data_IF_402527215662
#
_entry.id   IF_402527215662
#
_cell.length_a   1.000
_cell.length_b   1.000
_cell.length_c   1.000
_cell.angle_alpha   90.00
_cell.angle_beta   90.00
_cell.angle_gamma   90.00
#
_symmetry.space_group_name_H-M   'P 1'
#
loop_
_entity.id
_entity.type
_entity.pdbx_description
1 polymer ?
#
# COMPACT_ATOMS: atom_id res chain seq x y z
N UNK A 1 -46.74 -2.01 63.99
CA UNK A 1 -47.54 -0.66 63.70
C UNK A 1 -45.86 -0.28 62.75
N UNK A 2 -45.81 -0.87 61.45
CA UNK A 2 -46.24 -0.10 60.14
C UNK A 2 -45.74 1.42 60.39
N UNK A 3 -44.95 1.10 58.86
CA UNK A 3 -44.68 2.85 57.75
C UNK A 3 -43.23 2.71 57.92
N UNK A 4 -42.73 2.40 56.29
CA UNK A 4 -43.13 2.84 55.20
C UNK A 4 -42.63 4.03 54.82
N UNK A 5 -41.44 3.85 53.81
CA UNK A 5 -41.54 4.83 52.62
C UNK A 5 -41.04 6.22 52.21
N UNK A 6 -40.16 6.67 51.82
CA UNK A 6 -39.80 7.61 50.73
C UNK A 6 -38.61 8.28 50.49
N UNK A 7 -38.47 7.98 49.11
CA UNK A 7 -36.98 8.16 48.30
C UNK A 7 -37.37 9.22 47.32
N UNK A 8 -37.06 10.15 47.33
CA UNK A 8 -37.26 11.50 46.72
C UNK A 8 -36.05 11.60 45.47
N UNK A 9 -36.68 11.25 43.90
CA UNK A 9 -35.92 11.62 42.91
C UNK A 9 -36.13 13.39 42.07
N UNK A 10 -34.88 13.70 42.05
CA UNK A 10 -34.77 15.23 41.37
C UNK A 10 -33.88 14.75 40.07
N UNK A 11 -34.64 15.61 39.04
CA UNK A 11 -33.95 15.91 37.94
C UNK A 11 -33.18 16.87 37.10
N UNK A 12 -31.90 16.47 36.78
CA UNK A 12 -30.84 17.18 36.47
C UNK A 12 -31.09 16.84 34.74
N UNK A 13 -31.60 18.16 33.83
CA UNK A 13 -31.24 18.31 33.00
C UNK A 13 -30.25 19.37 32.25
N UNK A 14 -29.60 18.89 31.46
CA UNK A 14 -28.37 19.92 31.14
C UNK A 14 -28.05 19.63 29.40
N UNK A 15 -28.18 20.19 28.71
CA UNK A 15 -28.20 20.67 27.07
C UNK A 15 -27.17 20.00 26.00
N UNK A 16 -28.28 19.51 25.01
CA UNK A 16 -27.21 19.14 23.96
C UNK A 16 -26.62 20.33 22.82
N UNK A 17 -25.21 19.53 22.25
CA UNK A 17 -24.49 20.57 21.12
C UNK A 17 -22.96 20.94 22.06
N UNK A 18 -21.68 20.88 21.57
CA UNK A 18 -21.17 20.25 20.01
C UNK A 18 -20.22 19.23 20.27
N UNK A 19 -20.06 18.62 18.98
CA UNK A 19 -18.88 17.88 18.90
C UNK A 19 -17.62 18.39 18.25
N UNK A 20 -16.44 17.93 19.14
CA UNK A 20 -14.71 18.62 18.25
C UNK A 20 -14.20 16.97 18.30
N UNK A 21 -14.11 16.67 16.92
CA UNK A 21 -13.78 15.23 16.56
C UNK A 21 -12.46 14.79 17.32
N UNK A 22 -12.73 13.39 17.88
CA UNK A 22 -12.07 12.53 18.42
C UNK A 22 -11.67 11.56 17.14
N UNK A 23 -10.64 11.74 16.64
CA UNK A 23 -10.70 10.39 15.48
C UNK A 23 -10.04 9.60 16.49
N UNK A 24 -10.73 9.02 16.83
CA UNK A 24 -10.31 7.82 18.25
C UNK A 24 -10.05 6.44 17.82
N UNK A 25 -9.07 5.65 18.01
CA UNK A 25 -8.95 4.82 17.44
C UNK A 25 -10.42 3.42 17.25
N UNK A 26 -9.84 3.22 16.29
CA UNK A 26 -10.99 1.85 16.06
C UNK A 26 -10.81 0.50 16.26
N UNK A 27 -11.10 -0.17 17.83
CA UNK A 27 -10.62 -0.84 18.35
C UNK A 27 -11.33 -2.14 17.90
N UNK A 28 -12.01 -2.08 16.96
CA UNK A 28 -12.60 -3.28 16.57
C UNK A 28 -12.18 -3.68 14.80
N UNK A 29 -10.76 -3.01 14.85
CA UNK A 29 -9.77 -3.98 13.82
C UNK A 29 -9.25 -4.82 14.19
N UNK A 30 -9.81 -6.16 14.10
CA UNK A 30 -9.43 -7.43 13.81
C UNK A 30 -8.97 -8.70 14.67
N UNK A 31 -9.23 -8.96 15.69
CA UNK A 31 -8.56 -10.29 16.05
C UNK A 31 -8.07 -11.05 15.34
N UNK A 32 -6.44 -11.25 15.15
CA UNK A 32 -5.51 -11.89 14.38
C UNK A 32 -6.29 -13.80 14.04
N UNK A 33 -6.79 -14.01 13.08
CA UNK A 33 -6.79 -15.33 12.80
C UNK A 33 -5.85 -15.72 11.64
N UNK A 34 -4.95 -16.54 11.70
CA UNK A 34 -4.07 -17.20 10.53
C UNK A 34 -5.23 -17.21 9.80
N UNK A 35 -4.95 -16.47 8.33
CA UNK A 35 -5.63 -16.50 7.28
C UNK A 35 -5.87 -17.75 6.32
N UNK A 36 -6.95 -18.63 6.31
CA UNK A 36 -6.70 -19.80 5.30
C UNK A 36 -7.66 -19.83 4.43
N UNK A 37 -8.32 -18.87 4.31
CA UNK A 37 -10.25 -19.19 3.39
C UNK A 37 -10.04 -17.96 1.99
N UNK A 38 -10.34 -18.77 1.02
CA UNK A 38 -11.24 -17.72 0.01
C UNK A 38 -11.89 -16.23 1.24
N UNK A 39 -12.63 -16.57 1.84
CA UNK A 39 -13.53 -15.60 2.24
C UNK A 39 -12.43 -14.67 3.10
N UNK A 40 -11.45 -14.78 3.78
CA UNK A 40 -10.57 -13.95 4.42
C UNK A 40 -9.66 -13.24 3.41
N UNK A 41 -9.40 -13.80 2.06
CA UNK A 41 -9.15 -12.77 0.78
C UNK A 41 -9.94 -12.08 0.17
N UNK A 42 -11.34 -11.77 0.21
CA UNK A 42 -12.50 -11.25 0.22
C UNK A 42 -12.17 -10.53 0.81
N UNK A 43 -12.17 -10.62 2.25
CA UNK A 43 -12.02 -9.58 3.46
C UNK A 43 -11.55 -8.61 3.53
N UNK A 44 -10.09 -9.38 3.46
CA UNK A 44 -9.04 -8.31 2.86
C UNK A 44 -8.31 -7.18 1.78
N UNK A 45 -9.61 -7.81 0.39
CA UNK A 45 -9.94 -7.02 -0.39
C UNK A 45 -10.84 -5.88 0.19
N UNK A 46 -11.68 -6.27 0.83
CA UNK A 46 -12.70 -5.10 1.31
C UNK A 46 -12.30 -3.68 2.45
N UNK A 47 -11.32 -4.59 3.28
CA UNK A 47 -11.23 -4.01 4.32
C UNK A 47 -9.94 -3.13 4.18
N UNK A 48 -9.02 -3.28 3.67
CA UNK A 48 -7.75 -2.72 3.42
C UNK A 48 -7.77 -1.94 2.04
N UNK A 49 -9.01 -0.75 2.26
CA UNK A 49 -8.64 0.40 0.95
C UNK A 49 -9.06 1.68 1.67
N UNK A 50 -8.30 2.54 0.76
CA UNK A 50 -7.74 4.06 1.25
C UNK A 50 -8.75 5.08 0.02
N UNK A 51 -9.45 5.74 0.17
CA UNK A 51 -9.28 6.92 -0.38
C UNK A 51 -8.14 7.91 -1.14
N UNK A 52 -8.29 7.82 -2.25
CA UNK A 52 -6.61 8.66 -3.02
C UNK A 52 -6.41 10.14 -1.88
N UNK A 53 -5.14 10.40 -1.65
CA UNK A 53 -4.96 11.74 -1.39
C UNK A 53 -5.69 12.74 -2.31
N UNK A 54 -6.51 13.61 -1.45
CA UNK A 54 -7.34 14.57 -2.15
C UNK A 54 -5.95 15.89 -2.43
N UNK A 55 -4.80 15.81 -2.07
CA UNK A 55 -3.76 16.83 -2.57
C UNK A 55 -3.12 16.56 -3.16
N UNK A 56 -3.27 15.09 -3.43
CA UNK A 56 -2.33 14.86 -4.75
C UNK A 56 -1.01 14.28 -4.89
N UNK A 57 0.05 14.74 -6.04
CA UNK A 57 1.55 14.01 -5.59
C UNK A 57 2.22 15.20 -5.91
N UNK A 58 3.26 15.86 -5.00
CA UNK A 58 4.05 16.62 -5.08
C UNK A 58 5.51 16.27 -5.08
N UNK A 59 6.28 16.94 -5.29
CA UNK A 59 8.06 16.72 -5.88
C UNK A 59 8.20 17.30 -4.48
N UNK A 60 9.60 15.78 -3.67
CA UNK A 60 9.62 15.72 -2.28
C UNK A 60 11.32 16.02 -2.84
N UNK A 61 12.37 16.52 -2.13
CA UNK A 61 11.42 17.65 -0.75
C UNK A 61 11.17 18.66 -1.55
N UNK A 62 10.08 19.39 -0.70
CA UNK A 62 9.45 20.84 -1.21
C UNK A 62 9.97 21.58 -0.93
N UNK A 63 11.13 21.83 -0.09
CA UNK A 63 11.60 22.78 0.52
C UNK A 63 13.36 22.84 -0.22
N UNK A 64 13.59 24.48 0.15
CA UNK A 64 15.22 24.05 -0.46
C UNK A 64 16.26 23.98 0.51
N UNK A 65 16.19 24.36 1.68
CA UNK A 65 16.59 23.72 3.00
C UNK A 65 17.21 21.92 2.38
N UNK A 66 15.76 21.46 2.77
CA UNK A 66 15.45 19.95 2.72
C UNK A 66 16.06 19.39 0.99
N UNK A 67 15.87 20.30 -0.15
CA UNK A 67 16.35 19.69 -1.44
C UNK A 67 17.87 19.53 -1.06
N UNK A 68 18.78 20.66 -0.44
CA UNK A 68 20.04 20.21 -0.43
C UNK A 68 20.98 19.45 0.32
N UNK A 69 20.07 18.85 1.62
CA UNK A 69 20.49 17.60 2.07
C UNK A 69 19.69 16.57 1.85
N UNK A 70 18.65 16.37 1.82
CA UNK A 70 18.27 15.27 0.83
C UNK A 70 17.93 14.76 -0.27
N UNK A 71 19.07 15.97 -1.28
CA UNK A 71 19.39 15.51 -2.33
C UNK A 71 20.75 15.00 -2.57
N UNK A 72 21.23 15.52 -1.61
CA UNK A 72 22.71 14.47 -1.33
C UNK A 72 22.52 13.02 -0.37
N UNK A 73 21.48 12.76 -0.05
CA UNK A 73 20.55 11.18 0.35
C UNK A 73 20.00 10.88 -0.99
N UNK A 74 20.00 11.44 -2.14
CA UNK A 74 18.85 10.64 -3.26
C UNK A 74 17.77 10.52 -3.21
N UNK A 75 16.66 11.07 -2.33
CA UNK A 75 15.27 11.53 -2.28
C UNK A 75 14.90 12.54 -3.12
N UNK A 76 15.28 12.30 -4.44
CA UNK A 76 13.86 13.34 -5.22
C UNK A 76 12.49 12.11 -6.10
N UNK A 77 11.96 12.42 -5.45
CA UNK A 77 10.62 11.32 -5.43
C UNK A 77 9.42 12.09 -5.88
N UNK A 78 8.50 11.52 -6.33
CA UNK A 78 7.39 12.19 -6.21
C UNK A 78 6.31 11.19 -5.21
N UNK A 79 5.98 11.72 -3.92
CA UNK A 79 5.48 11.25 -3.03
C UNK A 79 3.78 12.14 -2.68
N UNK A 80 3.02 11.37 -2.06
CA UNK A 80 1.79 12.42 -1.69
C UNK A 80 2.24 13.34 -0.71
N UNK A 81 1.35 14.67 -0.80
CA UNK A 81 1.47 16.02 -0.03
C UNK A 81 1.74 15.86 1.52
N UNK A 82 0.70 14.68 2.16
CA UNK A 82 0.75 14.62 3.07
C UNK A 82 1.96 13.44 3.84
N UNK A 83 2.66 12.81 2.73
CA UNK A 83 3.97 12.27 3.11
C UNK A 83 4.80 13.17 3.19
N UNK A 84 5.01 14.34 2.28
CA UNK A 84 6.06 15.62 2.08
C UNK A 84 6.09 16.15 3.48
N UNK A 85 4.73 16.56 4.13
CA UNK A 85 4.12 16.86 5.46
C UNK A 85 5.22 16.07 6.79
N UNK A 86 5.06 14.78 7.04
CA UNK A 86 5.87 13.69 7.85
C UNK A 86 6.72 13.93 7.47
N UNK A 87 7.83 13.46 6.31
CA UNK A 87 9.16 13.41 6.05
C UNK A 87 9.72 14.94 6.39
N UNK A 88 9.02 15.70 6.03
CA UNK A 88 9.35 17.48 6.65
C UNK A 88 9.44 17.41 8.15
N UNK A 89 8.66 16.97 9.05
CA UNK A 89 8.81 16.93 10.20
C UNK A 89 9.83 15.79 11.06
N UNK A 90 10.48 15.66 10.09
CA UNK A 90 11.54 14.25 10.39
C UNK A 90 13.22 15.56 10.74
N UNK A 91 13.46 16.31 10.04
CA UNK A 91 14.25 16.66 10.04
C UNK A 91 15.47 15.97 9.27
N UNK A 92 16.75 16.41 9.01
CA UNK A 92 17.97 15.79 8.20
C UNK A 92 18.39 14.56 8.63
N UNK A 93 18.19 14.69 9.74
CA UNK A 93 19.03 13.17 10.66
C UNK A 93 17.92 12.15 10.43
N UNK A 94 16.68 12.46 10.72
CA UNK A 94 15.26 11.84 10.50
C UNK A 94 15.22 10.60 9.23
N UNK A 95 15.21 12.07 8.32
CA UNK A 95 15.49 11.80 7.00
C UNK A 95 16.24 10.63 6.73
N UNK A 96 17.58 11.38 7.06
CA UNK A 96 19.00 9.59 6.51
C UNK A 96 18.57 8.56 7.37
N UNK A 97 17.72 8.83 8.43
CA UNK A 97 17.40 7.25 9.21
C UNK A 97 16.28 6.89 8.20
N UNK A 98 15.26 7.42 8.11
CA UNK A 98 14.11 6.79 7.18
C UNK A 98 14.76 6.25 5.78
N UNK A 99 15.83 6.81 5.26
CA UNK A 99 16.20 6.38 3.96
C UNK A 99 16.73 5.22 4.31
N UNK A 100 17.54 4.79 5.31
CA UNK A 100 18.51 3.90 5.45
C UNK A 100 17.76 3.01 5.51
N UNK A 101 16.46 3.28 7.05
CA UNK A 101 15.53 2.16 6.84
C UNK A 101 14.80 1.26 5.98
N UNK A 102 14.37 1.98 4.93
CA UNK A 102 13.83 2.29 3.38
C UNK A 102 15.27 1.40 2.74
N UNK A 103 16.41 1.67 2.50
CA UNK A 103 17.06 0.88 1.89
C UNK A 103 17.87 -0.68 2.35
N UNK A 104 17.39 -0.80 3.43
CA UNK A 104 17.85 -1.78 4.34
C UNK A 104 16.26 -2.88 4.11
N UNK A 105 15.59 -2.11 4.29
CA UNK A 105 13.98 -3.41 3.68
C UNK A 105 14.17 -3.56 2.20
N UNK A 106 14.79 -2.70 1.35
CA UNK A 106 15.01 -3.31 -0.42
C UNK A 106 15.75 -4.47 -0.27
N UNK A 107 17.04 -4.04 0.20
CA UNK A 107 18.10 -5.04 0.22
C UNK A 107 17.99 -6.27 0.88
N UNK A 108 17.41 -6.41 1.98
CA UNK A 108 16.96 -7.70 2.95
C UNK A 108 16.27 -8.46 2.26
N UNK A 109 14.68 -7.60 1.03
CA UNK A 109 14.11 -8.23 0.75
C UNK A 109 14.67 -9.05 -0.69
N UNK A 110 15.56 -8.13 -1.43
CA UNK A 110 16.81 -9.11 -2.49
C UNK A 110 17.24 -9.97 -2.38
N UNK A 111 17.67 -10.29 -1.04
CA UNK A 111 18.25 -11.25 -0.51
C UNK A 111 17.66 -12.50 -0.02
N UNK A 112 16.43 -12.14 0.52
CA UNK A 112 15.77 -13.02 0.91
C UNK A 112 14.76 -13.98 0.09
N UNK A 113 14.41 -12.76 -0.58
CA UNK A 113 13.15 -13.42 -1.73
C UNK A 113 13.77 -12.44 -3.03
N UNK A 114 14.63 -13.10 -3.75
CA UNK A 114 15.22 -12.86 -5.16
C UNK A 114 14.14 -12.03 -6.08
N UNK A 115 14.46 -10.69 -6.54
CA UNK A 115 13.36 -10.60 -7.73
C UNK A 115 13.18 -11.84 -9.01
N UNK A 116 12.33 -11.71 -9.67
CA UNK A 116 11.70 -12.35 -10.84
C UNK A 116 12.61 -11.42 -11.97
N UNK A 117 13.15 -12.16 -12.95
CA UNK A 117 13.25 -11.93 -14.18
C UNK A 117 12.36 -11.43 -14.79
N UNK A 118 11.47 -9.94 -15.48
CA UNK A 118 10.85 -9.65 -16.46
C UNK A 118 11.03 -9.17 -17.44
N UNK A 119 11.02 -9.67 -18.65
CA UNK A 119 11.65 -8.36 -19.44
C UNK A 119 12.95 -8.19 -19.85
N UNK A 120 13.39 -9.03 -19.09
CA UNK A 120 15.13 -8.39 -19.05
C UNK A 120 15.65 -7.93 -17.63
N UNK A 121 14.36 -7.40 -17.14
CA UNK A 121 14.48 -6.76 -15.73
C UNK A 121 14.11 -7.12 -14.44
N UNK A 122 14.41 -6.79 -13.32
CA UNK A 122 14.07 -7.67 -12.28
C UNK A 122 12.69 -6.75 -11.56
N UNK A 123 11.65 -7.64 -11.59
CA UNK A 123 10.19 -7.42 -11.36
C UNK A 123 10.42 -8.00 -9.52
N UNK A 124 9.48 -6.67 -8.48
CA UNK A 124 9.60 -7.06 -6.94
C UNK A 124 8.67 -6.04 -6.75
N UNK A 125 7.52 -6.13 -7.75
CA UNK A 125 5.80 -6.03 -7.57
C UNK A 125 5.06 -6.87 -7.45
N UNK A 126 4.26 -6.62 -6.14
CA UNK A 126 2.70 -7.58 -5.91
C UNK A 126 2.92 -8.96 -5.51
N UNK A 127 4.68 -9.10 -5.54
CA UNK A 127 5.43 -10.48 -5.44
C UNK A 127 5.51 -11.00 -3.91
N UNK A 128 6.38 -11.73 -3.27
CA UNK A 128 7.08 -12.55 -2.28
C UNK A 128 8.23 -11.41 -1.49
N UNK A 129 8.77 -10.68 -2.99
CA UNK A 129 9.75 -9.78 -2.51
C UNK A 129 9.40 -8.62 -2.06
N UNK A 130 8.00 -7.63 -2.63
CA UNK A 130 6.62 -6.72 -2.25
C UNK A 130 6.49 -7.39 -0.68
N UNK A 131 5.61 -8.45 -0.72
CA UNK A 131 5.01 -8.87 0.58
C UNK A 131 6.07 -8.41 1.68
N UNK A 132 7.60 -9.37 1.24
CA UNK A 132 8.26 -9.42 2.15
C UNK A 132 8.62 -7.43 2.64
N UNK A 133 9.15 -6.73 1.75
CA UNK A 133 9.34 -5.48 1.94
C UNK A 133 8.34 -4.43 2.32
N UNK A 134 7.62 -4.53 2.33
CA UNK A 134 6.40 -3.63 2.97
C UNK A 134 6.61 -4.34 4.47
N UNK A 135 6.05 -5.55 4.66
CA UNK A 135 6.06 -5.85 6.56
C UNK A 135 7.17 -5.55 7.13
N UNK A 136 8.52 -5.82 6.38
CA UNK A 136 9.54 -5.78 7.37
C UNK A 136 9.95 -3.93 6.79
N UNK A 137 9.24 -3.28 6.34
CA UNK A 137 9.78 -2.06 6.53
C UNK A 137 8.66 -1.49 7.45
N UNK A 138 7.67 -1.86 7.46
CA UNK A 138 6.72 -1.47 8.65
C UNK A 138 6.86 -1.95 9.37
N UNK A 139 7.57 -2.90 10.16
CA UNK A 139 8.75 -3.20 11.32
C UNK A 139 9.78 -2.17 12.07
N UNK A 140 10.22 -1.77 10.83
CA UNK A 140 11.75 -1.34 10.78
C UNK A 140 10.90 0.67 11.84
N UNK A 141 9.97 0.72 10.93
CA UNK A 141 9.87 2.16 10.79
C UNK A 141 8.89 1.64 12.24
N UNK A 142 7.92 0.81 12.69
CA UNK A 142 7.60 0.99 13.80
C UNK A 142 8.50 0.56 15.14
N UNK A 143 9.71 0.43 15.12
CA UNK A 143 10.36 0.06 15.57
C UNK A 143 10.79 1.60 16.23
N UNK A 144 11.46 2.44 15.10
CA UNK A 144 12.22 3.33 15.11
C UNK A 144 11.41 4.57 15.30
N UNK A 145 9.77 4.75 14.99
CA UNK A 145 9.24 6.06 15.05
C UNK A 145 7.91 5.37 15.62
N UNK A 146 7.46 4.62 16.26
CA UNK A 146 5.90 4.14 16.37
C UNK A 146 5.46 3.97 15.99
N UNK A 147 3.98 3.01 16.36
CA UNK A 147 3.25 2.37 15.43
C UNK A 147 2.48 2.99 14.77
N UNK A 148 1.57 4.20 15.79
CA UNK A 148 0.96 5.32 15.11
C UNK A 148 1.64 6.01 13.94
N UNK A 149 2.49 6.64 14.21
CA UNK A 149 3.91 7.24 12.88
C UNK A 149 3.58 6.17 11.60
N UNK A 150 4.24 4.99 11.58
CA UNK A 150 4.17 3.73 10.70
C UNK A 150 3.26 3.95 10.09
N UNK A 151 2.10 3.84 11.31
CA UNK A 151 0.45 3.20 10.17
C UNK A 151 0.04 4.66 9.10
N UNK A 152 0.33 5.79 9.99
CA UNK A 152 -0.21 7.06 9.43
C UNK A 152 0.94 7.27 8.13
N UNK A 153 1.91 6.80 8.36
CA UNK A 153 2.93 7.31 6.49
C UNK A 153 2.30 6.00 5.70
N UNK A 154 2.29 4.70 6.48
CA UNK A 154 2.49 3.76 4.84
C UNK A 154 0.88 4.23 4.35
N UNK A 155 -0.16 4.18 5.39
CA UNK A 155 -1.26 4.09 4.81
C UNK A 155 -1.06 5.64 3.69
N UNK A 156 -0.71 6.41 4.29
CA UNK A 156 -0.66 7.69 3.09
C UNK A 156 0.63 7.36 1.42
N UNK A 157 1.17 6.58 1.79
CA UNK A 157 1.98 6.08 0.67
C UNK A 157 1.14 5.53 -0.09
N UNK A 158 0.11 4.56 0.38
CA UNK A 158 -0.57 3.63 -0.75
C UNK A 158 -1.51 4.74 -1.35
N UNK A 159 -2.47 6.15 -0.71
CA UNK A 159 -3.13 7.02 -1.48
C UNK A 159 -2.77 7.36 -2.78
N UNK A 160 -1.58 6.95 -2.86
CA UNK A 160 -0.80 7.02 -4.26
C UNK A 160 -1.96 6.62 -6.00
N UNK A 161 -2.18 8.17 -6.14
CA UNK A 161 -3.70 7.64 -7.91
C UNK A 161 -2.94 6.43 -8.85
N UNK A 162 -3.66 5.49 -9.03
CA UNK A 162 -3.06 4.68 -9.92
C UNK A 162 -3.11 3.09 -9.24
N UNK A 163 -3.45 3.19 -8.13
CA UNK A 163 -3.06 1.89 -7.60
C UNK A 163 -4.38 0.88 -7.73
N UNK A 164 -4.20 0.08 -7.84
CA UNK A 164 -5.61 -1.28 -8.46
C UNK A 164 -5.94 -1.70 -7.04
N UNK A 165 -6.90 -2.13 -6.58
CA UNK A 165 -7.58 -2.28 -5.29
C UNK A 165 -7.12 -3.66 -4.84
N UNK A 166 -6.69 -4.08 -5.59
CA UNK A 166 -6.07 -5.41 -5.68
C UNK A 166 -4.40 -5.60 -4.22
N UNK A 167 -3.59 -4.26 -5.04
CA UNK A 167 -2.49 -3.92 -4.76
C UNK A 167 -2.08 -3.11 -3.39
N UNK A 168 -3.55 -2.32 -3.40
CA UNK A 168 -3.23 -1.37 -2.15
C UNK A 168 -3.83 -2.60 -1.55
N UNK A 169 -4.90 -3.43 -1.60
CA UNK A 169 -5.15 -4.26 -0.16
C UNK A 169 -3.98 -5.54 0.55
N UNK A 170 -3.01 -5.00 -0.81
CA UNK A 170 -1.77 -6.38 -1.20
C UNK A 170 -1.01 -5.44 0.79
N UNK A 171 -0.40 -4.25 -0.05
CA UNK A 171 -0.06 -3.24 0.76
C UNK A 171 -0.10 -3.04 1.75
N UNK A 172 -1.13 -2.45 2.25
CA UNK A 172 -1.94 -2.06 3.46
C UNK A 172 -1.94 -3.20 4.52
N UNK A 173 -2.45 -4.63 4.22
CA UNK A 173 -2.45 -5.39 5.17
C UNK A 173 -0.75 -6.01 5.52
N UNK A 174 0.02 -5.84 4.21
CA UNK A 174 0.86 -6.29 4.45
C UNK A 174 1.90 -5.68 5.46
N UNK A 175 1.74 -4.32 5.67
CA UNK A 175 1.86 -2.73 6.02
C UNK A 175 1.52 -3.04 7.58
N UNK A 176 0.27 -3.85 7.86
CA UNK A 176 -0.71 -3.82 9.13
C UNK A 176 0.27 -5.01 9.98
N UNK A 177 0.65 -6.05 9.12
CA UNK A 177 0.97 -7.57 9.72
C UNK A 177 2.57 -7.08 10.15
N UNK A 178 3.36 -6.04 9.20
CA UNK A 178 4.71 -6.10 10.27
C UNK A 178 5.05 -5.05 11.13
N UNK A 179 3.74 -4.04 11.01
CA UNK A 179 3.53 -3.15 12.80
C UNK A 179 3.14 -4.20 13.60
N UNK A 180 2.12 -4.93 13.51
CA UNK A 180 2.08 -6.25 14.65
C UNK A 180 2.77 -6.85 14.85
N UNK A 181 4.08 -7.61 14.11
CA UNK A 181 5.34 -7.67 14.79
C UNK A 181 6.61 -7.11 14.90
N UNK A 182 6.44 -5.84 15.20
CA UNK A 182 7.60 -5.33 15.10
C UNK A 182 6.63 -5.16 17.24
N UNK A 183 5.73 -5.00 17.31
CA UNK A 183 4.77 -4.82 18.51
C UNK A 183 4.79 -5.87 19.69
N UNK A 184 4.59 -7.13 18.77
CA UNK A 184 4.63 -8.48 19.59
C UNK A 184 5.82 -8.84 20.08
N UNK A 185 7.04 -8.14 19.37
CA UNK A 185 8.64 -8.70 19.50
C UNK A 185 9.20 -7.17 19.63
N UNK A 186 8.98 -6.46 20.99
CA UNK A 186 9.81 -4.92 21.12
C UNK A 186 11.14 -5.02 20.75
N UNK A 187 12.18 -6.29 21.58
CA UNK A 187 12.80 -6.50 22.01
C UNK A 187 13.70 -7.25 20.65
N UNK A 188 13.34 -7.52 19.29
CA UNK A 188 13.83 -8.36 18.55
C UNK A 188 14.71 -7.18 17.72
N UNK A 189 16.28 -7.90 17.47
CA UNK A 189 17.11 -7.34 16.48
C UNK A 189 16.32 -6.80 14.87
N UNK A 190 16.82 -6.16 14.22
CA UNK A 190 16.60 -5.92 12.82
C UNK A 190 16.72 -7.46 11.92
N UNK A 191 17.55 -7.83 12.27
CA UNK A 191 17.91 -9.82 11.99
C UNK A 191 16.70 -10.69 12.58
N UNK A 192 16.21 -10.53 13.83
CA UNK A 192 15.21 -11.24 14.27
C UNK A 192 14.27 -10.94 13.41
N UNK A 193 13.81 -9.19 13.15
CA UNK A 193 12.42 -9.06 12.69
C UNK A 193 12.61 -9.85 10.58
N UNK A 194 13.30 -9.72 10.36
CA UNK A 194 13.61 -9.85 9.04
C UNK A 194 13.80 -11.63 9.32
N UNK A 195 14.15 -12.59 10.16
CA UNK A 195 14.01 -13.73 10.43
C UNK A 195 12.48 -14.12 10.42
N UNK A 196 11.43 -13.43 11.34
CA UNK A 196 9.90 -13.71 11.65
C UNK A 196 9.42 -13.40 10.46
N UNK A 197 9.63 -12.00 9.86
CA UNK A 197 8.87 -11.65 8.36
C UNK A 197 9.12 -12.21 7.59
N UNK A 198 10.02 -12.96 6.83
CA UNK A 198 10.78 -14.39 6.16
C UNK A 198 9.15 -15.38 6.27
N UNK A 199 9.57 -15.71 7.70
CA UNK A 199 8.80 -16.70 8.26
C UNK A 199 7.09 -16.63 7.79
N UNK A 200 6.68 -15.34 8.47
CA UNK A 200 5.52 -15.00 7.99
C UNK A 200 4.97 -15.04 6.49
N UNK A 201 5.66 -14.82 5.59
CA UNK A 201 5.65 -15.06 3.78
C UNK A 201 5.49 -16.40 3.66
N UNK A 202 6.74 -16.93 4.38
CA UNK A 202 6.78 -18.34 4.03
C UNK A 202 5.72 -19.43 4.74
N UNK A 203 5.40 -18.77 5.69
CA UNK A 203 4.02 -19.78 6.56
C UNK A 203 2.38 -18.90 6.11
N UNK A 204 2.70 -18.26 4.76
CA UNK A 204 0.99 -18.19 4.24
C UNK A 204 0.64 -16.56 5.07
N UNK A 205 1.33 -16.12 5.97
CA UNK A 205 0.88 -15.07 6.88
C UNK A 205 0.14 -13.54 6.60
N UNK A 206 1.26 -13.58 4.66
CA UNK A 206 1.10 -12.13 3.78
C UNK A 206 0.20 -12.84 2.97
N UNK A 207 0.19 -11.83 2.19
CA UNK A 207 -0.49 -11.84 0.97
C UNK A 207 -0.22 -11.00 -0.59
N UNK A 208 -0.52 -11.55 -1.49
CA UNK A 208 0.62 -11.24 -2.92
C UNK A 208 -0.44 -11.31 -4.00
N UNK A 209 -0.04 -10.62 -5.16
CA UNK A 209 -1.27 -10.46 -6.64
C UNK A 209 -0.70 -11.88 -7.30
N UNK A 210 -1.71 -12.39 -7.98
CA UNK A 210 -1.77 -14.17 -8.67
C UNK A 210 -1.84 -13.26 -9.94
N UNK A 211 -0.61 -13.89 -10.86
CA UNK A 211 -0.43 -13.87 -11.88
C UNK A 211 -1.28 -13.64 -13.19
N UNK A 212 -2.52 -13.36 -13.85
CA UNK A 212 -3.31 -13.36 -14.87
C UNK A 212 -4.58 -13.66 -14.15
N UNK A 213 -4.70 -12.79 -12.67
CA UNK A 213 -6.30 -12.88 -12.20
C UNK A 213 -6.30 -11.61 -11.87
N UNK A 214 -5.17 -10.68 -11.44
CA UNK A 214 -5.14 -9.65 -10.51
C UNK A 214 -5.82 -9.90 -9.37
N UNK A 215 -5.64 -11.23 -8.51
CA UNK A 215 -6.50 -11.47 -7.48
C UNK A 215 -5.22 -11.61 -6.14
N UNK A 216 -6.19 -11.25 -4.90
CA UNK A 216 -4.99 -12.04 -3.89
C UNK A 216 -4.80 -13.12 -3.63
N UNK A 217 -4.07 -13.75 -3.37
CA UNK A 217 -3.61 -14.65 -2.79
C UNK A 217 -2.32 -15.11 -1.55
N UNK A 218 -2.74 -15.98 -0.21
CA UNK A 218 -1.51 -15.88 0.60
C UNK A 218 -0.52 -16.04 -0.19
N UNK A 219 0.56 -15.92 0.66
CA UNK A 219 2.02 -16.43 -0.26
C UNK A 219 1.88 -17.60 -0.50
N UNK A 220 1.88 -18.60 0.75
CA UNK A 220 2.39 -19.76 0.68
C UNK A 220 1.18 -20.68 -0.45
N UNK A 221 0.23 -20.06 -1.23
CA UNK A 221 -0.70 -20.75 -1.89
C UNK A 221 -0.05 -20.67 -3.40
N UNK A 222 0.80 -19.53 -3.85
CA UNK A 222 1.15 -19.55 -4.87
C UNK A 222 2.70 -19.16 -5.23
N UNK A 223 3.72 -19.44 -6.73
CA UNK A 223 4.92 -19.44 -6.29
C UNK A 223 5.64 -18.04 -7.01
N UNK A 224 6.72 -17.61 -6.27
CA UNK A 224 6.91 -16.18 -6.97
C UNK A 224 6.84 -16.08 -8.60
N UNK A 225 7.24 -17.09 -9.34
CA UNK A 225 6.92 -17.29 -10.33
C UNK A 225 5.55 -16.65 -11.11
N UNK A 226 4.85 -16.63 -10.48
CA UNK A 226 3.22 -16.74 -10.60
C UNK A 226 2.51 -15.68 -9.97
N UNK A 227 3.45 -14.85 -8.93
CA UNK A 227 2.98 -13.26 -8.47
C UNK A 227 3.67 -11.91 -9.33
N UNK A 228 3.22 -10.96 -9.62
CA UNK A 228 3.63 -9.49 -10.37
C UNK A 228 2.34 -8.72 -11.36
N UNK A 229 2.75 -8.25 -11.87
CA UNK A 229 1.92 -6.96 -12.42
C UNK A 229 1.31 -7.86 -13.87
N UNK A 230 0.63 -8.52 -14.37
CA UNK A 230 -0.03 -8.91 -15.52
C UNK A 230 0.27 -7.65 -16.71
N UNK A 231 0.73 -8.39 -17.87
CA UNK A 231 0.93 -8.08 -19.28
C UNK A 231 -0.45 -6.95 -19.43
N UNK A 232 -0.75 -6.13 -19.01
CA UNK A 232 -1.74 -5.11 -19.65
C UNK A 232 -1.55 -4.34 -20.76
N UNK A 233 -1.39 -4.78 -22.42
CA UNK A 233 -1.82 -3.99 -23.04
C UNK A 233 -2.73 -3.33 -22.92
N UNK A 234 -2.55 -1.99 -23.23
CA UNK A 234 -4.31 -1.00 -23.27
C UNK A 234 -5.50 -1.66 -24.59
N UNK A 235 -6.47 -1.73 -24.27
CA UNK A 235 -7.81 -2.21 -25.00
C UNK A 235 -7.47 -1.10 -25.98
N UNK A 236 -7.30 -1.69 -27.47
CA UNK A 236 -6.53 -0.96 -28.35
C UNK A 236 -8.41 -0.04 -28.39
N UNK A 237 -8.47 0.95 -28.27
CA UNK A 237 -9.31 2.02 -28.52
C UNK A 237 -9.77 2.29 -30.24
N UNK A 238 -10.83 1.48 -30.48
CA UNK A 238 -11.12 1.25 -31.97
C UNK A 238 -11.46 3.54 -31.68
N UNK A 239 -10.41 3.15 -32.98
CA UNK A 239 -10.81 4.85 -33.20
C UNK A 239 -12.02 4.77 -34.38
N UNK A 240 -13.06 5.85 -33.67
CA UNK A 240 -14.03 5.60 -34.78
C UNK A 240 -13.50 6.06 -36.20
N UNK A 241 -14.46 5.17 -36.89
CA UNK A 241 -14.09 5.16 -38.46
C UNK A 241 -14.80 6.65 -38.91
N UNK A 242 -13.19 7.53 -39.47
CA UNK A 242 -13.56 8.57 -40.49
C UNK A 242 -14.18 8.45 -41.84
N UNK A 243 -15.49 7.80 -41.84
CA UNK A 243 -16.01 8.19 -43.35
C UNK A 243 -16.48 9.27 -43.76
N UNK A 244 -16.14 9.84 -44.40
CA UNK A 244 -16.78 10.95 -45.55
C UNK A 244 -16.26 11.31 -46.79
N UNK A 245 -16.49 10.39 -47.78
CA UNK A 245 -17.11 11.06 -48.67
C UNK A 245 -16.23 12.15 -49.75
N UNK A 246 -15.46 12.19 -50.77
CA UNK A 246 -16.09 12.66 -52.07
C UNK A 246 -15.55 12.69 -52.84
N UNK A 247 -15.06 12.01 -53.88
CA UNK A 247 -15.45 12.30 -55.51
C UNK A 247 -14.66 12.18 -56.23
N UNK A 248 -14.19 11.77 -57.63
CA UNK A 248 -15.36 10.90 -58.42
C UNK A 248 -14.84 11.03 -59.97
N UNK A 249 -15.21 9.65 -60.38
CA UNK A 249 -15.19 9.44 -61.96
C UNK A 249 -13.76 9.17 -62.80
N UNK A 250 -14.28 8.45 -63.77
CA UNK A 250 -14.89 7.63 -64.85
C UNK A 250 -13.58 6.87 -65.63
N UNK A 251 -14.45 5.95 -66.27
CA UNK A 251 -14.55 4.32 -66.94
C UNK A 251 -13.26 4.86 -68.15
N UNK A 252 -12.71 4.01 -68.92
CA UNK A 252 -12.54 3.78 -70.10
C UNK A 252 -11.33 2.34 -70.52
N UNK A 253 -10.91 1.67 -71.03
CA UNK A 253 -11.88 0.26 -72.05
C UNK A 253 -10.37 -0.02 -72.07
N UNK A 254 -11.45 -1.38 -73.12
CA UNK A 254 -10.48 -2.57 -73.19
C UNK A 254 -9.24 -2.22 -74.25
N UNK A 255 -8.55 -3.47 -74.59
CA UNK A 255 -8.37 -4.01 -75.66
C UNK A 255 -6.98 -4.18 -76.34
N UNK A 256 -6.29 -4.99 -77.37
CA UNK A 256 -5.67 -5.76 -77.93
C UNK A 256 -4.80 -4.98 -78.95
N UNK A 257 -3.46 -5.71 -78.72
CA UNK A 257 -2.60 -5.16 -80.16
C UNK A 257 -0.98 -5.96 -80.30
N UNK A 258 -1.03 -7.10 -80.78
CA UNK A 258 0.15 -7.60 -81.87
C UNK A 258 1.14 -8.31 -81.21
#
# INVERSE_FOLDING_TARGET
MSRSKGLSSLPSSHPKGHAAGAHACNPDKVEYTPPGTRQDLDRILRDYQVDPDPDGLVEYPRNWILHAGAGLLGMNESVTAREADMLDGLGLAGLKDFKDVQGKAFDTADDRFAPDMRGGKPDRNDNHNDAFRHTYWNALMTKKYGAQWTEKYATTHETRPGNTPEREAMDLYNNELGRRIAQDHPDASEKELADLVEKAVQDGDTVVVDHGGGRLAFSDQISSSETGEPKLRPPERQQPNKSSDLGGGSALGDDSGS
#
